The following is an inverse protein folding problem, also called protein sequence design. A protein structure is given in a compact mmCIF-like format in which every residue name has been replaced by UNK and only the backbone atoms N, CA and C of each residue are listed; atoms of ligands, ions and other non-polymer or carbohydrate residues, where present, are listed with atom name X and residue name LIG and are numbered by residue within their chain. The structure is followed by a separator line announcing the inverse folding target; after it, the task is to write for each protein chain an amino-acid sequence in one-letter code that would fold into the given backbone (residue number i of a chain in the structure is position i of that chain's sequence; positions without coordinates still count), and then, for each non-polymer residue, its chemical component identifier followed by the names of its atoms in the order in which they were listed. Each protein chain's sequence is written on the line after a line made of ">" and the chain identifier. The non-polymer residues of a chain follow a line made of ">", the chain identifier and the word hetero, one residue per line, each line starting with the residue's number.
data_IF_660974254595
#
_entry.id   IF_660974254595
#
_cell.length_a   1.000
_cell.length_b   1.000
_cell.length_c   1.000
_cell.angle_alpha   90.00
_cell.angle_beta   90.00
_cell.angle_gamma   90.00
#
_symmetry.space_group_name_H-M   'P 1'
#
loop_
_entity.id
_entity.type
_entity.pdbx_description
1 polymer ?
#
# COMPACT_ATOMS: atom_id res chain seq x y z
N UNK A 1 27.91 -50.38 17.46
CA UNK A 1 27.38 -50.93 16.95
C UNK A 1 26.34 -49.89 16.18
N UNK A 2 26.57 -48.94 15.32
CA UNK A 2 25.57 -48.28 14.10
C UNK A 2 25.12 -48.61 13.29
N UNK A 3 23.62 -48.93 13.06
CA UNK A 3 22.88 -49.30 11.82
C UNK A 3 22.72 -48.36 11.38
N UNK A 4 22.65 -47.82 10.04
CA UNK A 4 22.27 -47.18 8.84
C UNK A 4 21.41 -47.68 8.41
N UNK A 5 20.37 -47.06 8.50
CA UNK A 5 18.73 -47.34 7.78
C UNK A 5 19.04 -46.71 6.41
N UNK A 6 19.45 -47.06 4.68
CA UNK A 6 19.16 -46.92 3.76
C UNK A 6 17.92 -46.23 3.27
N UNK A 7 17.60 -45.61 3.17
CA UNK A 7 15.89 -45.09 2.22
C UNK A 7 16.04 -45.07 0.45
N UNK A 8 15.06 -45.72 -0.09
CA UNK A 8 15.35 -46.33 -1.16
C UNK A 8 14.75 -45.08 -1.78
N UNK A 9 15.09 -44.73 -2.94
CA UNK A 9 14.55 -43.82 -3.81
C UNK A 9 13.80 -44.15 -5.06
N UNK A 10 12.44 -43.68 -4.73
CA UNK A 10 11.58 -44.26 -5.85
C UNK A 10 11.00 -43.23 -6.87
N UNK A 11 11.77 -43.54 -8.04
CA UNK A 11 11.53 -42.35 -9.33
C UNK A 11 9.96 -42.35 -9.49
N UNK A 12 9.29 -41.33 -9.38
CA UNK A 12 7.98 -41.06 -10.35
C UNK A 12 7.43 -39.49 -10.28
N UNK A 13 7.95 -39.23 -11.54
CA UNK A 13 7.52 -37.98 -11.87
C UNK A 13 5.71 -38.30 -12.75
N UNK A 14 4.45 -37.26 -12.51
CA UNK A 14 4.31 -36.53 -13.67
C UNK A 14 4.41 -35.15 -13.48
N UNK A 15 4.79 -34.48 -14.45
CA UNK A 15 4.62 -32.90 -14.36
C UNK A 15 2.81 -32.78 -14.57
N UNK A 16 2.88 -32.01 -13.74
CA UNK A 16 1.48 -31.12 -13.05
C UNK A 16 1.47 -30.39 -12.99
N UNK A 17 1.47 -28.90 -13.61
CA UNK A 17 1.98 -27.63 -13.52
C UNK A 17 0.69 -26.99 -12.82
N UNK A 18 0.82 -27.18 -11.16
CA UNK A 18 0.83 -26.84 -9.94
C UNK A 18 1.29 -24.59 -10.25
N UNK A 19 0.90 -23.75 -10.03
CA UNK A 19 1.23 -22.30 -9.84
C UNK A 19 1.08 -22.35 -8.14
N UNK A 20 2.02 -22.44 -7.71
CA UNK A 20 1.87 -22.28 -6.29
C UNK A 20 1.34 -21.41 -5.64
N UNK A 21 0.41 -21.44 -4.85
CA UNK A 21 -0.53 -20.44 -3.51
C UNK A 21 1.13 -20.13 -2.80
N UNK A 22 2.09 -20.02 -2.95
CA UNK A 22 2.88 -19.74 -2.05
C UNK A 22 3.26 -18.52 -1.32
N UNK A 23 2.55 -17.68 -2.74
CA UNK A 23 2.85 -15.96 -2.53
C UNK A 23 2.26 -15.63 -1.04
N UNK A 24 1.03 -15.55 -1.08
CA UNK A 24 -0.16 -15.18 -0.31
C UNK A 24 0.43 -15.14 1.25
N UNK A 25 0.70 -16.83 1.70
CA UNK A 25 0.92 -16.60 3.27
C UNK A 25 2.28 -16.16 3.66
N UNK A 26 3.34 -15.35 2.77
CA UNK A 26 4.45 -15.14 3.06
C UNK A 26 3.96 -13.46 3.61
N UNK A 27 3.26 -13.13 2.99
CA UNK A 27 2.81 -11.75 3.10
C UNK A 27 2.15 -11.37 4.61
N UNK A 28 1.34 -12.32 5.00
CA UNK A 28 0.46 -12.08 6.40
C UNK A 28 1.45 -12.84 7.63
N UNK A 29 2.69 -13.43 7.50
CA UNK A 29 3.50 -13.89 8.76
C UNK A 29 4.06 -12.49 8.89
N UNK A 30 4.63 -11.63 8.59
CA UNK A 30 5.90 -10.70 8.67
C UNK A 30 5.00 -9.31 9.72
N UNK A 31 4.06 -9.27 9.91
CA UNK A 31 3.32 -8.01 10.61
C UNK A 31 2.93 -8.05 12.25
N UNK A 32 3.62 -8.11 12.99
CA UNK A 32 3.41 -7.91 14.60
C UNK A 32 4.06 -6.75 14.69
N UNK A 33 3.09 -5.78 14.17
CA UNK A 33 4.03 -4.14 14.36
C UNK A 33 4.12 -3.18 13.86
N UNK A 34 3.34 -2.50 12.96
CA UNK A 34 2.89 -1.23 12.26
C UNK A 34 2.20 -1.69 11.04
N UNK A 35 0.83 -1.36 10.82
CA UNK A 35 -0.32 -1.64 10.10
C UNK A 35 0.61 -0.63 8.75
N UNK A 36 1.02 -1.41 7.70
CA UNK A 36 1.64 -1.73 6.34
C UNK A 36 0.33 -0.87 5.37
N UNK A 37 0.23 0.36 5.19
CA UNK A 37 -1.11 0.87 4.62
C UNK A 37 -1.18 0.98 3.45
N UNK A 38 -0.30 0.18 2.50
CA UNK A 38 -1.11 0.33 0.81
C UNK A 38 0.15 -1.20 0.51
N UNK A 39 -0.40 -2.10 0.68
CA UNK A 39 0.03 -3.42 0.03
C UNK A 39 0.08 -3.46 -1.23
N UNK A 40 0.98 -3.05 -2.52
CA UNK A 40 1.39 -3.11 -3.32
C UNK A 40 1.80 -4.35 -3.56
N UNK A 41 0.77 -5.64 -3.44
CA UNK A 41 1.25 -6.58 -4.25
C UNK A 41 0.52 -6.54 -5.59
N UNK A 42 1.67 -6.84 -6.69
CA UNK A 42 1.83 -7.34 -7.90
C UNK A 42 1.92 -8.56 -8.02
N UNK A 43 0.18 -9.08 -7.99
CA UNK A 43 0.36 -10.66 -8.28
C UNK A 43 -0.48 -10.92 -9.77
N UNK A 44 -0.02 -11.78 -10.47
CA UNK A 44 -0.81 -12.42 -11.59
C UNK A 44 -1.45 -13.35 -11.19
N UNK A 45 -3.00 -12.95 -10.89
CA UNK A 45 -4.19 -14.19 -10.72
C UNK A 45 -5.08 -14.33 -12.21
N UNK A 46 -4.90 -15.45 -11.98
CA UNK A 46 -5.79 -16.29 -13.10
C UNK A 46 -7.44 -15.98 -12.94
N UNK A 47 -8.06 -14.93 -13.31
CA UNK A 47 -9.20 -15.12 -13.29
C UNK A 47 -9.96 -16.23 -13.96
N UNK A 48 -11.17 -17.01 -13.67
CA UNK A 48 -11.91 -18.19 -14.11
C UNK A 48 -12.30 -17.69 -15.95
N UNK A 49 -12.31 -16.32 -15.91
CA UNK A 49 -12.99 -15.86 -17.29
C UNK A 49 -12.48 -14.63 -17.69
N UNK A 50 -11.23 -14.44 -17.58
CA UNK A 50 -10.79 -13.13 -18.40
C UNK A 50 -8.72 -13.59 -18.59
N UNK A 51 -8.42 -14.36 -17.80
CA UNK A 51 -7.33 -14.60 -18.55
C UNK A 51 -6.24 -14.33 -17.24
N UNK A 52 -5.05 -13.59 -17.33
CA UNK A 52 -4.08 -13.56 -16.77
C UNK A 52 -4.64 -11.82 -16.52
N UNK A 53 -4.48 -11.83 -15.05
CA UNK A 53 -4.77 -10.21 -14.87
C UNK A 53 -3.82 -9.48 -13.36
N UNK A 54 -3.49 -8.07 -13.34
CA UNK A 54 -2.16 -7.61 -12.79
C UNK A 54 -2.95 -7.56 -11.42
N UNK A 55 -3.00 -7.51 -9.99
CA UNK A 55 -4.13 -6.99 -9.07
C UNK A 55 -3.52 -6.00 -8.30
N UNK A 56 -3.82 -4.84 -7.61
CA UNK A 56 -3.45 -4.43 -6.34
C UNK A 56 -4.21 -4.50 -5.10
N UNK A 57 -4.11 -4.83 -4.40
CA UNK A 57 -4.62 -5.03 -3.27
C UNK A 57 -4.28 -3.63 -2.15
N UNK A 58 -5.87 -3.10 -1.67
CA UNK A 58 -5.97 -1.84 -0.80
C UNK A 58 -6.80 -2.23 -0.19
N UNK A 59 -6.13 -1.55 1.12
CA UNK A 59 -7.24 -1.35 2.70
C UNK A 59 -8.30 -0.62 2.38
N UNK A 60 -9.21 -1.14 2.57
CA UNK A 60 -10.66 -0.78 1.54
C UNK A 60 -11.68 0.14 2.74
N UNK A 61 -11.60 -0.79 4.31
CA UNK A 61 -12.63 -0.64 5.45
C UNK A 61 -12.17 -0.30 6.70
N UNK A 62 -12.44 0.24 7.49
CA UNK A 62 -12.53 0.38 8.88
C UNK A 62 -12.29 -0.60 9.62
N UNK A 63 -12.37 -1.44 9.33
CA UNK A 63 -12.59 -3.50 9.39
C UNK A 63 -11.47 -3.73 9.22
N UNK A 64 -10.13 -3.06 8.45
CA UNK A 64 -9.11 -3.91 8.07
C UNK A 64 -9.69 -4.99 6.65
N UNK A 65 -10.84 -4.85 6.23
CA UNK A 65 -10.84 -5.48 4.82
C UNK A 65 -10.07 -5.06 3.51
N UNK A 66 -9.78 -6.04 2.65
CA UNK A 66 -8.97 -5.56 1.76
C UNK A 66 -9.86 -5.87 0.27
N UNK A 67 -9.89 -4.78 -0.50
CA UNK A 67 -10.42 -4.67 -1.61
C UNK A 67 -9.37 -4.74 -3.07
N UNK A 68 -9.56 -5.42 -3.81
CA UNK A 68 -8.55 -6.44 -4.76
C UNK A 68 -9.01 -5.14 -5.99
N UNK A 69 -8.18 -4.69 -6.57
CA UNK A 69 -8.49 -3.75 -7.81
C UNK A 69 -7.01 -3.80 -8.82
N UNK A 70 -7.93 -4.11 -10.44
CA UNK A 70 -7.33 -4.29 -11.30
C UNK A 70 -6.21 -3.41 -11.75
N UNK A 71 -5.09 -3.69 -12.07
CA UNK A 71 -4.26 -2.39 -12.33
C UNK A 71 -3.66 -2.66 -14.12
N UNK A 72 -3.22 -1.59 -14.68
CA UNK A 72 -1.93 -1.67 -15.84
C UNK A 72 -1.06 -2.29 -15.32
N UNK A 73 -0.20 -2.54 -16.71
CA UNK A 73 0.86 -3.27 -16.79
C UNK A 73 1.80 -2.80 -16.30
N UNK A 74 1.73 -1.47 -16.84
CA UNK A 74 2.74 0.00 -16.70
C UNK A 74 2.57 0.20 -15.03
N UNK A 75 1.45 -0.07 -14.68
CA UNK A 75 1.26 0.77 -13.02
C UNK A 75 2.20 -0.27 -12.65
N UNK A 76 2.08 -1.91 -12.76
CA UNK A 76 3.01 -3.10 -12.15
C UNK A 76 4.47 -2.32 -12.38
N UNK A 77 4.56 -1.62 -12.95
CA UNK A 77 6.22 -1.54 -13.14
C UNK A 77 6.89 -1.26 -11.67
N UNK A 78 6.05 0.05 -11.23
CA UNK A 78 6.16 0.81 -9.92
C UNK A 78 5.72 0.78 -8.98
N UNK A 79 6.40 1.00 -7.79
CA UNK A 79 5.71 1.12 -6.49
C UNK A 79 6.01 2.75 -5.33
N UNK A 80 4.81 3.09 -5.16
CA UNK A 80 4.80 4.53 -4.32
C UNK A 80 5.55 3.55 -2.96
N UNK A 81 6.47 4.56 -2.71
CA UNK A 81 6.58 4.44 -1.07
C UNK A 81 6.87 5.60 -0.32
N UNK A 82 6.68 5.63 1.48
CA UNK A 82 6.71 6.97 1.67
C UNK A 82 8.35 7.03 2.37
N UNK A 83 8.79 8.30 2.51
CA UNK A 83 10.04 7.97 3.39
C UNK A 83 9.90 8.56 4.80
N UNK A 84 10.46 7.14 5.28
CA UNK A 84 10.87 7.19 7.08
C UNK A 84 11.65 8.01 7.56
N UNK A 85 13.12 7.71 7.26
CA UNK A 85 14.36 8.15 7.78
C UNK A 85 15.45 8.58 6.11
N UNK A 86 15.97 9.22 6.36
CA UNK A 86 17.32 9.96 6.01
C UNK A 86 18.24 9.79 6.94
N UNK A 87 19.18 9.38 6.72
CA UNK A 87 20.74 9.24 7.47
C UNK A 87 21.63 9.85 6.86
N UNK A 88 22.77 9.90 7.28
CA UNK A 88 24.52 9.44 6.34
C UNK A 88 24.76 8.30 7.45
N UNK A 89 25.71 7.45 6.41
CA UNK A 89 26.29 6.37 6.96
C UNK A 89 27.66 6.32 6.96
N UNK A 90 28.35 5.54 7.27
CA UNK A 90 29.88 5.46 7.65
C UNK A 90 30.76 5.84 6.44
N UNK A 91 31.18 6.86 6.29
CA UNK A 91 31.76 7.58 4.59
C UNK A 91 30.99 8.57 3.99
N UNK A 92 30.23 9.06 4.90
CA UNK A 92 29.12 10.20 4.29
C UNK A 92 28.43 9.96 3.37
N UNK A 93 28.09 8.54 3.06
CA UNK A 93 26.84 8.36 1.79
C UNK A 93 25.68 8.76 2.59
N UNK A 94 24.81 9.14 1.84
CA UNK A 94 23.68 9.02 2.11
C UNK A 94 22.29 8.36 1.87
N UNK A 95 21.29 7.71 2.67
CA UNK A 95 20.78 6.86 2.93
C UNK A 95 19.13 7.40 3.07
N UNK A 96 18.58 6.79 2.10
CA UNK A 96 16.80 6.72 2.38
C UNK A 96 16.50 5.73 3.02
N UNK A 97 15.52 5.39 4.12
CA UNK A 97 14.88 4.44 3.92
C UNK A 97 13.48 4.73 4.07
N UNK A 98 12.65 3.50 3.46
CA UNK A 98 11.03 3.40 2.92
C UNK A 98 10.37 2.88 4.51
N UNK A 99 9.14 3.19 4.00
CA UNK A 99 8.26 2.02 4.78
C UNK A 99 8.24 0.94 4.87
N UNK A 100 8.79 0.31 3.72
CA UNK A 100 8.91 -0.96 3.55
C UNK A 100 10.36 -1.64 3.75
N UNK A 101 11.03 -0.76 4.64
CA UNK A 101 12.40 -1.33 5.04
C UNK A 101 13.21 -1.08 3.80
N UNK A 102 12.95 -0.89 2.83
CA UNK A 102 14.19 -0.51 1.47
C UNK A 102 15.30 0.44 1.87
N UNK A 103 16.51 0.47 1.67
CA UNK A 103 17.39 1.85 1.86
C UNK A 103 18.10 1.76 0.44
N UNK A 104 17.64 3.11 0.25
CA UNK A 104 18.56 3.60 -0.99
C UNK A 104 19.47 4.16 -0.82
N UNK A 105 20.60 4.03 -1.65
CA UNK A 105 21.55 4.83 -1.12
C UNK A 105 21.93 6.67 -2.58
N UNK A 106 22.35 7.33 -1.87
CA UNK A 106 22.66 8.55 -3.35
C UNK A 106 20.94 8.97 -3.43
N UNK A 107 20.51 9.00 -2.32
CA UNK A 107 18.72 10.43 -3.01
C UNK A 107 18.64 11.16 -3.45
N UNK A 108 17.88 11.85 -4.03
CA UNK A 108 17.91 13.62 -4.45
C UNK A 108 17.71 14.59 -2.86
N UNK A 109 18.79 15.24 -3.04
CA UNK A 109 18.80 16.31 -1.92
C UNK A 109 17.33 17.01 -1.26
N UNK A 110 16.43 17.02 -2.62
CA UNK A 110 15.64 18.05 -2.48
C UNK A 110 14.35 16.75 -1.66
N UNK A 111 14.67 15.61 -1.52
CA UNK A 111 13.49 14.48 -0.85
C UNK A 111 13.63 14.93 1.01
N UNK A 112 12.74 14.88 1.32
CA UNK A 112 12.66 15.06 2.61
C UNK A 112 11.63 14.04 3.67
N UNK A 113 11.66 13.71 4.77
CA UNK A 113 10.82 12.83 5.11
C UNK A 113 9.80 13.00 5.68
N UNK A 114 8.68 11.67 5.18
CA UNK A 114 7.00 12.19 4.60
C UNK A 114 7.07 12.09 3.64
N UNK A 115 7.94 12.46 2.50
CA UNK A 115 7.27 12.50 0.93
C UNK A 115 7.04 11.11 0.50
N UNK A 116 6.60 11.19 -0.40
CA UNK A 116 6.40 9.83 -1.35
C UNK A 116 7.55 9.95 -2.10
N UNK A 117 8.02 8.66 -2.20
CA UNK A 117 8.86 8.45 -3.62
C UNK A 117 8.52 7.11 -4.42
N UNK A 118 8.38 7.23 -5.87
CA UNK A 118 8.01 6.42 -7.23
C UNK A 118 9.42 5.64 -6.89
N UNK A 119 9.45 4.28 -6.83
CA UNK A 119 10.49 3.35 -6.97
C UNK A 119 9.81 2.25 -8.49
N UNK A 120 11.17 2.57 -8.95
CA UNK A 120 11.02 1.60 -10.34
C UNK A 120 11.54 0.07 -9.42
N UNK A 121 11.09 -1.10 -9.28
CA UNK A 121 10.88 -2.30 -9.07
C UNK A 121 12.08 -3.11 -9.79
N UNK A 122 12.27 -3.15 -11.33
CA UNK A 122 13.64 -3.89 -11.78
C UNK A 122 14.68 -3.33 -11.39
N UNK A 123 14.81 -1.97 -11.45
CA UNK A 123 16.21 -1.27 -11.09
C UNK A 123 16.22 -0.60 -9.43
N UNK A 124 15.25 -0.71 -9.20
CA UNK A 124 15.29 -0.36 -7.37
C UNK A 124 15.78 0.86 -7.28
N UNK A 125 15.96 1.74 -8.48
CA UNK A 125 15.98 3.24 -8.42
C UNK A 125 14.99 4.05 -7.93
N UNK A 126 15.26 5.77 -7.93
CA UNK A 126 13.86 6.36 -7.72
C UNK A 126 13.64 7.31 -9.10
N UNK A 127 12.05 7.07 -9.44
CA UNK A 127 12.35 7.64 -10.87
C UNK A 127 11.40 9.15 -10.83
N UNK A 128 11.07 8.72 -9.88
CA UNK A 128 10.12 10.62 -8.81
C UNK A 128 9.97 10.90 -7.49
N UNK A 129 9.51 11.42 -7.07
CA UNK A 129 9.03 12.20 -5.64
C UNK A 129 7.86 12.84 -5.53
N UNK A 130 7.25 12.93 -4.59
CA UNK A 130 5.66 13.85 -3.97
C UNK A 130 6.42 14.14 -3.20
N UNK A 131 6.32 15.63 -3.11
CA UNK A 131 6.55 16.04 -1.50
C UNK A 131 5.39 16.36 -0.70
N UNK A 132 5.23 16.25 0.60
CA UNK A 132 4.49 16.20 1.68
C UNK A 132 4.07 18.27 1.66
N UNK A 133 2.57 18.34 1.10
CA UNK A 133 2.56 19.84 0.81
C UNK A 133 1.17 20.08 1.08
N UNK A 134 0.69 21.26 1.35
CA UNK A 134 -0.86 20.93 1.82
C UNK A 134 -1.28 20.89 -0.11
N UNK A 135 -3.23 20.77 0.04
CA UNK A 135 -3.50 20.65 -1.73
C UNK A 135 -3.02 19.06 -2.04
N UNK A 136 -2.14 18.02 -2.00
CA UNK A 136 -1.80 16.92 -2.11
C UNK A 136 -2.94 15.91 -1.87
N UNK A 137 -2.88 15.14 -2.29
CA UNK A 137 -3.93 14.08 -2.46
C UNK A 137 -3.27 12.46 -1.49
N UNK A 138 -3.94 12.32 -0.63
CA UNK A 138 -3.68 11.69 0.34
C UNK A 138 -4.54 10.00 0.88
N UNK A 139 -3.77 8.77 1.05
CA UNK A 139 -4.63 8.20 1.98
C UNK A 139 -4.11 7.87 3.21
N UNK A 140 -5.46 7.34 4.05
CA UNK A 140 -5.02 7.05 5.78
C UNK A 140 -4.84 5.42 5.71
N UNK A 141 -3.75 5.34 6.17
CA UNK A 141 -3.13 4.43 6.31
C UNK A 141 -3.51 3.55 7.28
N UNK A 142 -3.90 4.08 8.62
CA UNK A 142 -3.86 3.58 10.58
C UNK A 142 -5.09 4.56 10.97
N UNK A 143 -5.38 3.81 12.57
CA UNK A 143 -6.31 4.72 12.66
C UNK A 143 -7.34 4.34 12.62
N UNK A 144 -8.57 5.41 13.45
CA UNK A 144 -10.02 5.34 13.32
C UNK A 144 -10.51 5.56 11.57
N UNK A 145 -9.54 6.48 11.17
CA UNK A 145 -9.98 7.23 9.82
C UNK A 145 -9.35 6.04 8.58
N UNK A 146 -8.58 4.64 9.02
CA UNK A 146 -8.18 3.97 7.77
C UNK A 146 -9.11 4.44 6.76
N UNK A 147 -8.19 3.92 5.47
CA UNK A 147 -8.68 3.46 4.10
C UNK A 147 -9.40 4.96 3.93
N UNK A 148 -9.79 6.07 4.07
CA UNK A 148 -10.24 7.28 3.89
C UNK A 148 -8.82 7.83 2.77
N UNK A 149 -9.99 8.24 2.44
CA UNK A 149 -8.77 9.28 0.83
C UNK A 149 -9.48 10.88 0.87
N UNK A 150 -8.39 11.68 0.53
CA UNK A 150 -8.47 12.92 0.95
C UNK A 150 -7.65 13.98 0.47
N UNK A 151 -8.21 15.28 0.46
CA UNK A 151 -6.69 16.38 0.04
C UNK A 151 -6.46 16.57 1.54
N UNK A 152 -5.01 17.15 1.61
CA UNK A 152 -4.69 17.74 2.99
C UNK A 152 -4.71 19.07 2.69
N UNK A 153 -5.59 19.90 3.88
CA UNK A 153 -5.70 21.09 4.18
C UNK A 153 -4.15 21.95 4.96
N UNK A 154 -4.43 21.09 6.27
CA UNK A 154 -3.39 21.94 7.18
C UNK A 154 -2.78 20.86 8.11
N UNK A 155 -1.36 21.24 8.29
CA UNK A 155 -0.24 20.06 9.30
C UNK A 155 -0.02 21.09 10.69
N UNK A 156 -0.59 20.69 11.75
CA UNK A 156 -0.37 20.98 13.35
C UNK A 156 0.72 20.37 13.68
N UNK A 157 2.02 20.88 13.95
CA UNK A 157 2.76 20.60 14.79
C UNK A 157 2.80 20.79 16.04
N UNK A 158 2.87 19.49 16.91
CA UNK A 158 2.70 19.65 18.51
C UNK A 158 4.24 18.69 19.03
N UNK A 159 5.41 20.27 19.45
CA UNK A 159 6.27 20.04 19.74
C UNK A 159 6.48 18.87 20.99
N UNK A 160 6.70 17.48 21.37
CA UNK A 160 6.96 16.36 22.44
C UNK A 160 5.42 15.64 21.80
N UNK A 161 4.83 15.94 21.53
CA UNK A 161 3.73 14.60 20.73
C UNK A 161 3.60 14.68 19.52
N UNK A 162 2.68 14.08 19.15
CA UNK A 162 2.47 13.69 17.25
C UNK A 162 1.50 14.78 16.66
N UNK A 163 2.61 14.86 15.82
CA UNK A 163 1.84 16.01 14.28
C UNK A 163 0.73 15.50 14.02
N UNK A 164 -0.38 16.49 13.88
CA UNK A 164 -1.52 15.95 13.44
C UNK A 164 -1.91 17.24 12.23
N UNK A 165 -2.52 16.00 11.40
CA UNK A 165 -2.69 16.59 9.79
C UNK A 165 -3.83 16.57 9.72
N UNK A 166 -4.60 17.66 8.87
CA UNK A 166 -6.42 18.11 8.72
C UNK A 166 -6.29 17.75 7.08
N UNK A 167 -7.27 16.84 6.76
CA UNK A 167 -7.53 15.76 5.58
C UNK A 167 -9.27 16.20 5.39
N UNK A 168 -9.84 16.82 4.41
CA UNK A 168 -10.71 16.94 3.22
C UNK A 168 -11.07 15.74 2.34
N UNK A 169 -12.12 15.21 2.92
CA UNK A 169 -12.65 14.13 1.97
C UNK A 169 -13.31 14.92 0.79
N UNK A 170 -13.31 13.52 -0.64
CA UNK A 170 -14.31 14.38 -1.54
C UNK A 170 -15.86 14.78 -1.19
N UNK A 171 -16.42 14.58 -0.03
CA UNK A 171 -18.08 14.97 0.59
C UNK A 171 -18.09 16.21 0.91
N UNK A 172 -16.46 16.74 1.13
CA UNK A 172 -16.23 18.20 2.48
C UNK A 172 -15.98 17.67 3.21
N UNK A 173 -16.13 16.98 3.97
CA UNK A 173 -16.04 16.56 5.38
C UNK A 173 -14.61 16.42 6.01
N UNK A 174 -14.23 16.97 6.98
CA UNK A 174 -12.94 17.43 7.50
C UNK A 174 -12.67 16.73 9.07
N UNK A 175 -11.70 15.75 8.63
CA UNK A 175 -11.27 15.26 9.87
C UNK A 175 -9.50 15.27 10.02
N UNK A 176 -9.64 14.75 11.44
CA UNK A 176 -7.57 14.94 11.63
C UNK A 176 -7.25 13.39 11.77
N UNK A 177 -6.02 13.49 11.16
CA UNK A 177 -5.02 12.25 11.65
C UNK A 177 -3.88 12.52 12.23
N UNK A 178 -3.30 11.07 12.83
CA UNK A 178 -1.67 11.05 13.02
C UNK A 178 -0.67 11.75 11.60
N UNK A 179 0.40 12.34 11.59
CA UNK A 179 1.07 12.13 10.08
C UNK A 179 1.65 11.26 10.10
N UNK A 180 2.11 10.18 10.70
CA UNK A 180 2.37 8.54 10.43
C UNK A 180 1.45 7.94 9.64
N UNK A 181 -0.10 8.41 9.80
CA UNK A 181 -0.53 7.68 9.15
C UNK A 181 -1.30 8.22 7.64
N UNK A 182 -0.40 9.02 7.07
CA UNK A 182 -1.01 9.66 5.85
C UNK A 182 0.34 8.82 4.93
N UNK A 183 -0.59 8.91 3.92
CA UNK A 183 0.34 8.54 3.09
C UNK A 183 0.08 9.18 1.22
N UNK A 184 0.54 10.02 0.93
CA UNK A 184 0.63 10.89 0.15
C UNK A 184 0.77 9.96 -1.29
N UNK A 185 -0.48 10.33 -2.17
CA UNK A 185 -0.39 9.01 -3.48
C UNK A 185 -0.63 9.65 -4.80
N UNK A 186 -0.78 11.56 -4.23
CA UNK A 186 -0.73 11.89 -6.13
C UNK A 186 -0.67 13.57 -5.62
N UNK A 187 -0.32 13.99 -6.56
CA UNK A 187 0.04 15.64 -6.99
C UNK A 187 -1.03 16.66 -6.87
N UNK A 188 -1.50 17.41 -6.20
CA UNK A 188 -2.87 17.87 -6.44
C UNK A 188 -3.88 16.66 -6.10
N UNK A 189 -4.94 16.69 -7.08
CA UNK A 189 -5.69 16.19 -6.86
C UNK A 189 -5.99 14.83 -8.02
N UNK A 190 -4.94 14.58 -8.75
CA UNK A 190 -4.73 13.40 -9.68
C UNK A 190 -3.82 12.02 -9.22
N UNK A 191 -4.43 11.05 -8.76
CA UNK A 191 -3.40 9.81 -8.23
C UNK A 191 -2.59 9.80 -8.88
N UNK A 192 -1.30 9.28 -8.48
CA UNK A 192 -0.45 8.64 -9.00
C UNK A 192 -0.27 7.08 -9.91
N UNK A 193 -1.48 6.64 -9.29
CA UNK A 193 -1.87 5.15 -8.89
C UNK A 193 -3.60 5.46 -8.82
N UNK A 194 -4.18 4.14 -9.76
CA UNK A 194 -5.40 3.93 -10.15
C UNK A 194 -6.29 3.45 -8.58
N UNK A 195 -7.22 4.19 -8.21
CA UNK A 195 -7.97 3.79 -7.48
C UNK A 195 -8.71 2.89 -6.89
N UNK A 196 -9.80 2.26 -6.26
CA UNK A 196 -10.59 1.60 -6.29
C UNK A 196 -11.75 2.61 -6.74
N UNK A 197 -13.25 1.63 -7.19
CA UNK A 197 -14.53 2.76 -7.43
C UNK A 197 -15.01 3.48 -6.41
N UNK A 198 -14.99 2.70 -4.96
CA UNK A 198 -15.58 4.07 -3.87
C UNK A 198 -14.72 4.94 -3.14
N UNK A 199 -12.77 5.29 -4.25
CA UNK A 199 -12.48 6.45 -3.75
C UNK A 199 -12.11 6.50 -2.52
N UNK A 200 -12.47 5.41 -1.37
CA UNK A 200 -12.11 5.90 0.13
C UNK A 200 -13.13 6.86 0.72
N UNK A 201 -14.31 6.94 0.31
CA UNK A 201 -15.56 7.64 1.04
C UNK A 201 -16.02 6.58 2.05
N UNK A 202 -16.14 7.12 3.23
CA UNK A 202 -16.77 6.34 4.43
C UNK A 202 -18.23 6.72 4.42
N UNK A 203 -18.77 5.66 4.23
CA UNK A 203 -20.58 5.61 4.27
C UNK A 203 -20.67 5.78 5.95
N UNK A 204 -21.76 6.57 5.84
CA UNK A 204 -22.75 6.08 7.01
C UNK A 204 -23.31 5.20 7.25
N UNK A 205 -23.89 4.48 8.88
CA UNK A 205 -24.34 2.90 8.55
C UNK A 205 -25.37 3.14 7.97
N UNK A 206 -26.36 4.53 8.20
CA UNK A 206 -27.64 4.11 6.88
C UNK A 206 -27.39 3.98 5.72
N UNK A 207 -26.40 4.54 5.15
CA UNK A 207 -26.30 4.18 3.35
C UNK A 207 -25.46 2.74 3.13
N UNK A 208 -24.65 2.59 3.96
CA UNK A 208 -24.41 1.43 4.30
C UNK A 208 -25.09 0.66 3.89
N UNK A 209 -26.17 0.40 4.56
CA UNK A 209 -27.40 -0.57 5.03
C UNK A 209 -28.14 -0.93 3.88
N UNK A 210 -28.17 0.74 3.17
CA UNK A 210 -29.44 0.97 1.70
C UNK A 210 -28.73 0.75 0.70
N UNK A 211 -26.96 0.65 0.47
CA UNK A 211 -26.34 -0.23 -0.76
C UNK A 211 -26.44 -1.43 -0.90
N UNK A 212 -26.41 -2.34 0.94
CA UNK A 212 -26.51 -3.45 1.27
C UNK A 212 -28.06 -4.25 0.47
N UNK A 213 -28.85 -3.65 1.63
CA UNK A 213 -30.47 -4.07 0.45
C UNK A 213 -30.67 -3.63 -1.10
N UNK A 214 -30.32 -2.57 -1.82
CA UNK A 214 -29.65 -2.54 -2.98
C UNK A 214 -29.08 -3.59 -3.88
N UNK A 215 -28.07 -3.85 -3.25
CA UNK A 215 -27.07 -5.35 -3.84
C UNK A 215 -28.08 -6.81 -3.89
N UNK A 216 -28.74 -6.85 -2.53
CA UNK A 216 -29.70 -7.68 -2.81
C UNK A 216 -30.72 -7.57 -3.77
N UNK A 217 -31.28 -6.61 -3.96
CA UNK A 217 -32.36 -6.39 -4.68
C UNK A 217 -32.13 -6.72 -6.15
N UNK A 218 -30.73 -6.50 -6.57
CA UNK A 218 -29.93 -6.80 -7.92
C UNK A 218 -29.46 -8.00 -8.37
N UNK A 219 -29.44 -9.37 -7.27
CA UNK A 219 -28.85 -10.43 -7.18
C UNK A 219 -30.07 -11.38 -7.53
N UNK A 220 -31.32 -11.31 -7.31
CA UNK A 220 -32.19 -11.63 -7.60
C UNK A 220 -33.35 -11.66 -8.41
#
# INVERSE_FOLDING_TARGET
>A
MVAQRKAAVSSGVPLGAGVSNVCCTQALAASHGAAQPVYQACQAFRDNNSGFGLFRIFIYDTKGRFAVHRITPEEAKYKLCKVRKIFVGTKGIPHLVTHDARTIRYPDPLIKVNDTIQIDLETGKITDFIKFDTGNLCMVTGGANLGRIGVITSQERHPGSFDVVHVKDANGNSFATRLSNIFVIGKGNKPWISLPREKGIRLTIAEERDKRLAAKQSSG
#
